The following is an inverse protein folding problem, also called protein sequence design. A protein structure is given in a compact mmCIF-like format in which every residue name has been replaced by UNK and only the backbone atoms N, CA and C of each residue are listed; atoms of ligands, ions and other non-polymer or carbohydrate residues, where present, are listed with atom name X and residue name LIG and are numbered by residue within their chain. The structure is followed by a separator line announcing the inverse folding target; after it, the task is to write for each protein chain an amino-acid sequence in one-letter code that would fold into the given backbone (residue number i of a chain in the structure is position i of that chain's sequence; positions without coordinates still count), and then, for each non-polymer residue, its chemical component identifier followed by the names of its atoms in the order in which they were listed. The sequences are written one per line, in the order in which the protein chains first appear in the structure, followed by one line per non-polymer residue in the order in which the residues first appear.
data_IF_674044165553
#
_entry.id   IF_674044165553
#
_cell.length_a   1.000
_cell.length_b   1.000
_cell.length_c   1.000
_cell.angle_alpha   90.00
_cell.angle_beta   90.00
_cell.angle_gamma   90.00
#
_symmetry.space_group_name_H-M   'P 1'
#
loop_
_entity.id
_entity.type
_entity.pdbx_description
1 polymer ?
#
# COMPACT_ATOMS: atom_id res chain seq x y z
N UNK A 1 -72.30 -2.27 -8.55
CA UNK A 1 -70.94 -2.01 -9.60
C UNK A 1 -69.66 -2.24 -8.84
N UNK A 2 -69.33 -3.25 -9.03
CA UNK A 2 -68.06 -3.64 -7.73
C UNK A 2 -66.61 -3.37 -8.57
N UNK A 3 -65.81 -2.45 -8.00
CA UNK A 3 -64.41 -1.76 -7.75
C UNK A 3 -63.87 -2.73 -7.18
N UNK A 4 -63.04 -3.51 -8.47
CA UNK A 4 -62.13 -4.24 -7.75
C UNK A 4 -60.00 -3.59 -7.23
N UNK A 5 -60.10 -3.49 -6.26
CA UNK A 5 -59.04 -3.06 -5.58
C UNK A 5 -57.88 -4.25 -6.09
N UNK A 6 -56.52 -3.56 -6.93
CA UNK A 6 -55.65 -4.60 -7.41
C UNK A 6 -54.74 -4.01 -6.45
N UNK A 7 -54.29 -4.97 -5.50
CA UNK A 7 -53.05 -4.49 -4.59
C UNK A 7 -51.34 -5.01 -5.13
N UNK A 8 -50.85 -3.94 -5.93
CA UNK A 8 -49.49 -4.12 -6.04
C UNK A 8 -48.96 -4.86 -5.14
N UNK A 9 -48.49 -5.47 -4.19
CA UNK A 9 -47.07 -5.70 -3.71
C UNK A 9 -45.79 -5.35 -4.34
N UNK A 10 -45.05 -4.68 -3.69
CA UNK A 10 -44.01 -4.21 -4.19
C UNK A 10 -42.71 -4.91 -3.43
N UNK A 11 -42.21 -5.49 -4.19
CA UNK A 11 -41.07 -6.22 -3.14
C UNK A 11 -39.74 -5.57 -3.59
N UNK A 12 -39.43 -4.69 -2.05
CA UNK A 12 -38.21 -4.20 -2.22
C UNK A 12 -37.07 -5.35 -2.12
N UNK A 13 -36.57 -5.48 -2.77
CA UNK A 13 -35.23 -6.30 -2.70
C UNK A 13 -33.91 -5.56 -2.20
N UNK A 14 -33.50 -5.32 -0.87
CA UNK A 14 -32.36 -4.91 -0.39
C UNK A 14 -31.65 -5.35 -1.03
N UNK A 15 -30.98 -5.04 -1.49
CA UNK A 15 -29.80 -5.37 -1.72
C UNK A 15 -28.68 -5.13 -1.28
N UNK A 16 -28.03 -5.78 -0.13
CA UNK A 16 -26.86 -5.50 0.83
C UNK A 16 -25.98 -5.57 0.22
N UNK A 17 -25.41 -4.91 -0.69
CA UNK A 17 -23.50 -4.50 -1.07
C UNK A 17 -22.61 -4.58 -0.53
N UNK A 18 -22.24 -6.01 -0.07
CA UNK A 18 -21.26 -5.92 1.11
C UNK A 18 -20.17 -5.60 0.00
N UNK A 19 -19.96 -4.10 0.62
CA UNK A 19 -18.55 -3.41 -0.23
C UNK A 19 -17.45 -4.03 0.64
N UNK A 20 -16.75 -5.04 0.15
CA UNK A 20 -15.58 -5.52 0.84
C UNK A 20 -14.29 -4.51 0.81
N UNK A 21 -14.43 -3.73 1.77
CA UNK A 21 -12.93 -2.87 2.15
C UNK A 21 -11.68 -3.54 2.48
N UNK A 22 -11.00 -3.37 1.09
CA UNK A 22 -9.49 -3.96 0.94
C UNK A 22 -9.23 -2.73 1.83
N UNK A 23 -8.73 -2.97 3.20
CA UNK A 23 -7.79 -2.47 3.97
C UNK A 23 -6.79 -2.04 2.92
N UNK A 24 -6.41 -0.77 2.10
CA UNK A 24 -5.36 -0.26 1.78
C UNK A 24 -4.99 0.45 3.06
N UNK A 25 -3.03 -0.03 2.86
CA UNK A 25 -2.53 1.10 4.00
C UNK A 25 -2.68 2.36 3.89
N UNK A 26 -3.48 3.06 4.74
CA UNK A 26 -3.09 4.65 4.81
C UNK A 26 -1.92 5.38 5.03
N UNK A 27 -1.52 5.91 3.79
CA UNK A 27 0.20 5.67 3.96
C UNK A 27 0.52 7.52 3.06
N UNK A 28 0.47 8.52 3.70
CA UNK A 28 0.17 9.39 2.76
C UNK A 28 1.83 9.86 2.52
N UNK A 29 2.33 10.62 1.51
CA UNK A 29 3.61 10.34 1.08
C UNK A 29 3.66 12.13 1.59
N UNK A 30 5.56 12.07 2.21
CA UNK A 30 6.11 13.01 2.49
C UNK A 30 7.39 13.18 1.81
N UNK A 31 7.04 13.44 0.51
CA UNK A 31 8.35 13.50 -0.58
C UNK A 31 8.74 15.59 -0.19
N UNK A 32 10.33 15.40 0.42
CA UNK A 32 11.10 16.77 0.01
C UNK A 32 11.92 16.68 -1.02
N UNK A 33 12.58 17.70 -1.37
CA UNK A 33 13.47 17.39 -2.68
C UNK A 33 14.62 16.62 -2.29
N UNK A 34 14.54 15.90 -1.76
CA UNK A 34 16.09 14.71 -1.37
C UNK A 34 15.32 13.51 -0.19
N UNK A 35 14.72 13.53 -0.03
CA UNK A 35 14.02 12.59 1.41
C UNK A 35 12.48 11.98 0.67
N UNK A 36 12.22 10.68 1.21
CA UNK A 36 11.05 10.04 0.85
C UNK A 36 10.65 9.90 1.89
N UNK A 37 9.91 10.31 2.41
CA UNK A 37 9.20 9.40 3.55
C UNK A 37 7.57 9.14 4.02
N UNK A 38 6.89 8.58 4.28
CA UNK A 38 5.22 8.35 4.25
C UNK A 38 4.85 8.22 6.11
N UNK A 39 3.66 9.20 6.28
CA UNK A 39 3.09 8.67 7.31
C UNK A 39 1.74 8.09 6.97
N UNK A 40 1.81 7.01 8.25
CA UNK A 40 0.21 6.16 7.65
C UNK A 40 0.22 5.99 9.20
N UNK A 41 -1.44 6.12 9.32
CA UNK A 41 -2.27 6.28 10.06
C UNK A 41 -2.91 4.70 10.01
N UNK A 42 -2.79 4.30 11.20
CA UNK A 42 -3.45 2.96 12.25
C UNK A 42 -2.98 1.92 12.98
N UNK A 43 -3.17 0.89 12.98
CA UNK A 43 -2.31 0.33 13.86
C UNK A 43 -1.30 -0.84 13.13
N UNK A 44 -0.05 0.04 12.46
CA UNK A 44 0.68 -0.65 11.88
C UNK A 44 1.92 -0.71 12.36
N UNK A 45 2.60 -1.69 12.09
CA UNK A 45 3.95 -1.98 12.60
C UNK A 45 5.41 -2.73 11.68
N UNK A 46 6.01 -2.65 12.18
CA UNK A 46 7.15 -3.69 10.82
C UNK A 46 7.38 -2.91 9.75
N UNK A 47 7.33 -1.45 9.67
CA UNK A 47 7.68 -1.27 8.72
C UNK A 47 8.52 -1.14 7.92
N UNK A 48 8.53 -1.04 6.51
CA UNK A 48 9.71 -1.35 5.80
C UNK A 48 9.40 -0.58 4.20
N UNK A 49 10.63 0.69 4.00
CA UNK A 49 10.41 1.78 2.79
C UNK A 49 11.65 0.83 2.26
N UNK A 50 11.32 0.75 0.85
CA UNK A 50 12.30 0.46 -0.18
C UNK A 50 12.30 1.16 -1.60
N UNK A 51 13.26 1.13 -1.94
CA UNK A 51 13.52 2.01 -3.15
C UNK A 51 14.60 1.39 -4.28
N UNK A 52 14.11 1.53 -5.80
CA UNK A 52 14.95 1.03 -6.79
C UNK A 52 15.21 1.83 -7.86
N UNK A 53 15.85 1.79 -8.26
CA UNK A 53 16.71 3.04 -9.40
C UNK A 53 17.30 2.54 -10.54
N UNK A 54 18.25 3.91 -11.24
CA UNK A 54 18.33 3.23 -12.42
C UNK A 54 19.96 2.44 -11.61
N UNK A 55 21.03 1.93 -12.77
CA UNK A 55 21.77 1.50 -12.83
C UNK A 55 21.99 0.14 -11.48
N UNK A 56 20.66 0.28 -10.84
CA UNK A 56 20.49 -1.00 -10.15
C UNK A 56 21.06 -0.79 -8.40
N UNK A 57 20.29 0.61 -8.81
CA UNK A 57 20.13 1.54 -6.98
C UNK A 57 19.60 1.26 -6.37
N UNK A 58 19.25 0.43 -5.14
CA UNK A 58 18.61 -0.19 -4.16
C UNK A 58 18.68 0.13 -2.74
N UNK A 59 17.95 0.88 -2.14
CA UNK A 59 18.29 1.05 -0.73
C UNK A 59 16.55 1.18 -0.11
N UNK A 60 16.54 0.46 1.15
CA UNK A 60 15.65 0.09 2.80
C UNK A 60 15.62 0.46 3.66
N UNK A 61 14.46 1.60 4.12
CA UNK A 61 14.67 1.49 5.49
C UNK A 61 13.49 1.41 6.55
N UNK A 62 13.82 0.32 7.60
CA UNK A 62 12.58 -0.26 8.43
C UNK A 62 12.65 1.43 9.49
N UNK A 63 11.26 0.87 10.09
CA UNK A 63 10.74 1.18 10.98
C UNK A 63 9.50 0.50 12.13
N UNK A 64 10.22 0.17 13.01
CA UNK A 64 9.08 -0.40 13.96
C UNK A 64 7.57 0.28 13.83
N UNK A 65 7.83 1.18 14.53
CA UNK A 65 6.50 2.48 14.72
C UNK A 65 6.99 3.47 14.11
N UNK A 66 5.95 4.05 13.65
CA UNK A 66 5.96 5.69 12.60
C UNK A 66 6.84 5.38 11.47
N UNK A 67 6.94 6.89 11.01
CA UNK A 67 7.50 6.98 9.30
C UNK A 67 8.94 6.11 8.52
N UNK A 68 8.78 5.75 8.31
CA UNK A 68 10.71 4.92 7.28
C UNK A 68 10.70 5.98 6.62
N UNK A 69 11.82 6.45 6.80
CA UNK A 69 12.37 7.75 5.76
C UNK A 69 13.52 6.94 5.08
N UNK A 70 13.65 7.49 3.78
CA UNK A 70 15.23 7.04 2.86
C UNK A 70 15.71 8.57 2.61
N UNK A 71 16.63 9.35 3.01
CA UNK A 71 17.23 10.14 2.71
C UNK A 71 18.31 9.81 1.17
N UNK A 72 17.75 10.48 -0.03
CA UNK A 72 18.68 9.95 -1.18
C UNK A 72 20.35 10.64 -1.05
N UNK A 73 20.76 11.51 -0.49
CA UNK A 73 21.85 12.15 -0.27
C UNK A 73 22.75 11.39 0.73
N UNK A 74 22.37 10.18 1.66
CA UNK A 74 23.19 9.21 2.12
C UNK A 74 23.59 8.47 1.43
N UNK A 75 22.77 7.78 0.15
CA UNK A 75 23.19 7.11 -0.82
C UNK A 75 24.17 6.71 -1.55
N UNK A 76 25.04 7.93 -1.30
CA UNK A 76 25.98 8.25 -2.68
C UNK A 76 25.59 9.19 -3.64
N UNK A 77 26.17 8.61 -4.78
CA UNK A 77 25.82 8.62 -6.30
C UNK A 77 24.28 8.94 -6.23
N UNK A 78 23.43 9.45 -6.75
CA UNK A 78 22.09 9.16 -6.96
C UNK A 78 21.56 9.55 -8.87
N UNK A 79 21.48 9.00 -9.33
CA UNK A 79 21.61 9.28 -11.08
C UNK A 79 20.22 9.53 -11.38
N UNK A 80 20.20 10.67 -12.38
CA UNK A 80 18.83 11.35 -12.67
C UNK A 80 17.88 10.06 -13.29
N UNK A 81 16.40 9.74 -13.27
CA UNK A 81 15.95 8.80 -13.70
C UNK A 81 14.63 8.52 -12.93
N UNK A 82 13.93 7.67 -12.92
CA UNK A 82 12.40 6.78 -12.77
C UNK A 82 13.02 6.15 -11.86
N UNK A 83 12.54 6.10 -10.56
CA UNK A 83 12.53 5.28 -8.92
C UNK A 83 10.96 4.80 -9.14
N UNK A 84 11.33 3.62 -8.68
CA UNK A 84 10.07 2.68 -7.79
C UNK A 84 10.10 2.98 -6.26
N UNK A 85 9.22 2.97 -5.49
CA UNK A 85 9.43 2.65 -4.34
C UNK A 85 8.02 1.35 -3.97
N UNK A 86 8.26 0.59 -2.87
CA UNK A 86 7.57 -0.16 -2.22
C UNK A 86 7.18 0.08 -0.64
N UNK A 87 6.51 0.22 0.31
CA UNK A 87 6.22 0.46 1.72
C UNK A 87 5.35 -0.77 1.63
N UNK A 88 5.93 -1.62 2.82
CA UNK A 88 5.52 -2.87 3.39
C UNK A 88 4.97 -2.38 4.27
N UNK A 89 3.80 -2.87 5.31
CA UNK A 89 3.64 -2.50 6.55
C UNK A 89 2.87 -4.15 7.28
N UNK A 90 3.09 -4.15 8.49
CA UNK A 90 2.88 -5.76 9.38
C UNK A 90 1.59 -5.10 10.05
N UNK A 91 -0.20 -5.65 9.38
CA UNK A 91 -1.21 -5.23 10.20
C UNK A 91 -1.21 -6.11 11.75
N UNK A 92 -2.63 -5.88 12.86
CA UNK A 92 -2.06 -6.69 13.98
C UNK A 92 -3.35 -7.70 13.83
N UNK A 93 -3.32 -7.70 12.56
CA UNK A 93 -4.37 -9.34 12.07
C UNK A 93 -3.63 -10.19 11.96
N UNK A 94 -3.66 -11.18 12.72
CA UNK A 94 -3.28 -12.60 13.33
C UNK A 94 -3.92 -13.44 11.85
N UNK A 95 -2.51 -14.35 11.03
CA UNK A 95 -3.28 -15.39 10.19
C UNK A 95 -2.56 -16.35 10.59
N UNK A 96 -3.59 -17.56 10.88
CA UNK A 96 -2.83 -18.97 11.48
C UNK A 96 -1.70 -19.32 10.15
N UNK A 97 -0.83 -19.81 10.52
CA UNK A 97 0.23 -20.69 9.47
C UNK A 97 -0.48 -22.27 9.41
N UNK A 98 -0.92 -22.21 7.99
CA UNK A 98 -1.56 -23.39 7.51
C UNK A 98 -0.55 -24.41 7.60
N UNK A 99 0.57 -24.69 7.58
CA UNK A 99 2.15 -25.08 7.39
C UNK A 99 2.66 -25.78 8.71
N UNK A 100 1.34 -26.62 9.94
CA UNK A 100 2.04 -26.92 10.48
C UNK A 100 2.21 -28.80 10.47
N UNK A 101 3.93 -28.74 9.58
CA UNK A 101 4.12 -29.96 9.76
C UNK A 101 4.43 -30.83 10.49
N UNK A 102 3.17 -31.54 10.71
CA UNK A 102 3.16 -32.82 12.09
C UNK A 102 4.41 -33.41 12.16
N UNK A 103 4.94 -32.94 12.77
CA UNK A 103 6.58 -33.92 13.34
C UNK A 103 6.47 -34.54 14.43
N UNK A 104 4.85 -34.58 14.72
CA UNK A 104 4.22 -35.44 15.73
C UNK A 104 4.94 -35.16 17.16
N UNK A 105 4.95 -34.22 17.39
CA UNK A 105 5.13 -33.21 18.94
C UNK A 105 3.39 -32.83 18.99
N UNK A 106 2.98 -33.05 19.84
CA UNK A 106 1.68 -32.71 20.46
C UNK A 106 1.89 -31.45 20.93
N UNK A 107 1.07 -30.55 20.92
CA UNK A 107 0.41 -29.26 21.12
C UNK A 107 1.77 -28.15 21.42
N UNK A 108 2.37 -27.54 20.52
CA UNK A 108 3.22 -26.89 20.06
C UNK A 108 2.05 -25.25 19.78
N UNK A 109 2.08 -23.73 19.81
CA UNK A 109 1.21 -23.42 20.16
C UNK A 109 1.19 -23.18 18.26
N UNK A 110 -0.13 -22.63 17.98
CA UNK A 110 -0.46 -22.31 16.51
C UNK A 110 0.47 -21.30 15.83
N UNK A 111 1.51 -21.67 15.10
CA UNK A 111 2.40 -20.38 14.72
C UNK A 111 1.48 -19.19 14.28
N UNK A 112 1.45 -18.34 14.30
CA UNK A 112 1.08 -17.27 13.32
C UNK A 112 1.56 -16.27 13.21
N UNK A 113 0.94 -15.34 11.69
CA UNK A 113 1.98 -14.40 10.90
C UNK A 113 0.85 -13.18 10.98
N UNK A 114 1.63 -11.92 11.09
CA UNK A 114 1.02 -10.89 10.93
C UNK A 114 0.38 -10.71 9.12
N UNK A 115 -0.36 -10.46 8.93
CA UNK A 115 -0.79 -9.97 8.01
C UNK A 115 -0.04 -8.68 7.24
N UNK A 116 0.67 -8.81 5.80
CA UNK A 116 0.71 -7.52 5.66
C UNK A 116 0.44 -6.74 4.72
N UNK A 117 0.18 -5.41 4.44
CA UNK A 117 -0.29 -4.53 3.49
C UNK A 117 0.90 -4.05 2.78
N UNK A 118 0.77 -3.54 1.37
CA UNK A 118 1.31 -2.82 0.98
C UNK A 118 0.70 -1.57 -0.06
N UNK A 119 2.29 -0.89 0.09
CA UNK A 119 1.61 0.48 -1.51
C UNK A 119 3.19 0.66 -2.04
N UNK A 120 3.20 0.65 -3.31
CA UNK A 120 3.89 1.16 -4.76
C UNK A 120 3.48 2.26 -5.08
N UNK A 121 4.44 3.01 -5.72
CA UNK A 121 4.48 3.58 -6.60
C UNK A 121 5.56 4.52 -6.98
N UNK A 122 5.78 5.10 -8.08
CA UNK A 122 7.31 5.78 -8.53
C UNK A 122 7.44 7.28 -8.74
N UNK A 123 8.58 7.67 -8.29
CA UNK A 123 8.83 9.26 -8.69
C UNK A 123 9.97 9.22 -9.74
N UNK A 124 10.32 10.46 -9.80
CA UNK A 124 11.28 10.71 -10.52
C UNK A 124 12.55 11.62 -10.24
N UNK A 125 14.14 11.52 -10.04
CA UNK A 125 15.03 12.54 -9.97
C UNK A 125 15.52 13.14 -10.61
N UNK A 126 15.76 14.11 -10.73
CA UNK A 126 16.36 15.26 -11.71
C UNK A 126 17.45 16.04 -11.24
N UNK A 127 19.13 16.15 -11.20
CA UNK A 127 20.04 16.98 -10.37
C UNK A 127 20.40 17.02 -9.40
N UNK A 128 19.89 15.30 -8.71
CA UNK A 128 19.55 14.98 -7.56
C UNK A 128 19.03 15.10 -6.99
N UNK A 129 17.79 15.69 -7.08
CA UNK A 129 16.26 16.27 -6.29
C UNK A 129 15.02 15.42 -7.18
N UNK A 130 14.21 14.99 -5.97
CA UNK A 130 12.60 14.34 -6.29
C UNK A 130 12.18 15.64 -6.84
N UNK A 131 11.71 15.04 -8.16
CA UNK A 131 10.25 15.84 -8.83
C UNK A 131 9.64 14.75 -8.63
N UNK A 132 8.10 15.53 -7.89
CA UNK A 132 7.09 14.60 -7.96
C UNK A 132 6.47 14.86 -9.68
N UNK A 133 5.87 13.62 -9.81
CA UNK A 133 5.38 13.40 -11.41
C UNK A 133 3.64 13.85 -10.82
N UNK A 134 3.14 14.95 -11.37
CA UNK A 134 2.18 14.92 -11.43
C UNK A 134 1.18 14.18 -12.30
N UNK A 135 0.22 13.23 -11.87
CA UNK A 135 -0.58 12.31 -12.43
C UNK A 135 -1.23 12.59 -13.62
N UNK A 136 -1.57 13.93 -13.18
CA UNK A 136 -2.68 14.87 -14.39
C UNK A 136 -2.18 15.02 -16.19
N UNK A 137 -0.44 15.20 -15.78
CA UNK A 137 0.52 15.39 -16.73
C UNK A 137 1.16 13.73 -18.21
N UNK A 138 0.23 13.02 -17.48
CA UNK A 138 0.15 11.92 -18.41
C UNK A 138 -1.11 11.22 -19.00
N UNK A 139 -2.37 11.95 -18.75
CA UNK A 139 -3.65 11.90 -19.14
C UNK A 139 -3.32 13.14 -20.20
N UNK A 140 -2.48 13.90 -20.57
CA UNK A 140 -2.89 15.39 -21.67
C UNK A 140 -2.28 14.83 -22.93
N UNK A 141 -0.86 14.00 -22.41
CA UNK A 141 0.12 13.15 -23.27
C UNK A 141 -0.46 12.28 -24.48
N UNK A 142 -1.80 11.34 -23.64
CA UNK A 142 -2.41 10.56 -24.35
C UNK A 142 -3.43 10.63 -25.37
N UNK A 143 -3.92 12.58 -24.92
CA UNK A 143 -5.05 12.78 -25.73
C UNK A 143 -4.57 13.60 -27.28
N UNK A 144 -2.82 13.88 -26.94
CA UNK A 144 -1.98 13.99 -28.54
C UNK A 144 -1.59 13.39 -29.26
N UNK A 145 -2.38 12.12 -29.30
CA UNK A 145 -1.75 11.31 -30.67
C UNK A 145 -2.96 10.45 -30.95
#
# INVERSE_FOLDING_TARGET
MKSKSFCLAACLAVGISSTCWAQGLNATQKFTETEIGFDITGPFSNLMLSISGPNGLHASAHSRTGSPLIDLRKLGTVDDGDYLYQLIAATDEKLPIRTALDNGRDGGPTASMFKSVSTSGQFQVKGGTIVKLDPSAREDAKRQK
#
